data_IF_302619213962
#
_entry.id   IF_302619213962
#
_cell.length_a   1.000
_cell.length_b   1.000
_cell.length_c   1.000
_cell.angle_alpha   90.00
_cell.angle_beta   90.00
_cell.angle_gamma   90.00
#
_symmetry.space_group_name_H-M   'P 1'
#
loop_
_entity.id
_entity.type
_entity.pdbx_description
1 polymer ?
#
# COMPACT_ATOMS: atom_id res chain seq x y z
N UNK A 1 -7.31 15.49 -20.44
CA UNK A 1 -5.67 15.84 -20.84
C UNK A 1 -4.70 15.74 -19.41
N UNK A 2 -3.96 14.76 -19.19
CA UNK A 2 -3.16 15.15 -18.29
C UNK A 2 -2.55 16.37 -18.60
N UNK A 3 -1.88 17.31 -17.45
CA UNK A 3 -0.82 18.31 -17.44
C UNK A 3 0.43 17.66 -17.45
N UNK A 4 1.31 18.40 -18.32
CA UNK A 4 2.23 18.14 -18.40
C UNK A 4 3.61 18.04 -17.44
N UNK A 5 4.07 17.28 -16.71
CA UNK A 5 4.55 16.98 -15.91
C UNK A 5 3.94 15.96 -14.35
N UNK A 6 2.90 15.43 -15.25
CA UNK A 6 2.23 14.71 -13.97
C UNK A 6 2.79 13.27 -13.42
N UNK A 7 2.98 12.64 -12.62
CA UNK A 7 3.96 12.21 -12.56
C UNK A 7 2.99 10.35 -12.80
N UNK A 8 3.73 9.22 -12.93
CA UNK A 8 2.64 8.21 -12.88
C UNK A 8 1.26 7.57 -12.35
N UNK A 9 1.42 8.19 -10.73
CA UNK A 9 0.85 7.96 -10.02
C UNK A 9 -0.51 8.60 -9.79
N UNK A 10 -0.19 10.05 -10.61
CA UNK A 10 -1.03 11.28 -11.24
C UNK A 10 -1.89 10.70 -12.12
N UNK A 11 -1.10 9.96 -13.20
CA UNK A 11 -1.79 9.62 -14.64
C UNK A 11 -2.44 8.20 -14.27
N UNK A 12 -2.31 7.60 -13.50
CA UNK A 12 -3.34 6.58 -12.84
C UNK A 12 -4.08 6.95 -12.27
N UNK A 13 -4.13 7.70 -11.05
CA UNK A 13 -5.43 7.91 -10.30
C UNK A 13 -6.43 8.84 -11.41
N UNK A 14 -5.73 9.65 -12.66
CA UNK A 14 -6.71 10.48 -13.42
C UNK A 14 -7.51 9.41 -14.04
N UNK A 15 -6.91 8.54 -14.57
CA UNK A 15 -7.30 7.05 -15.20
C UNK A 15 -8.70 6.74 -14.87
N UNK A 16 -8.22 6.19 -13.34
CA UNK A 16 -9.55 5.84 -11.92
C UNK A 16 -10.17 6.84 -11.46
N UNK A 17 -10.43 8.24 -11.63
CA UNK A 17 -10.99 8.84 -11.01
C UNK A 17 -12.34 8.55 -11.91
N UNK A 18 -12.78 8.76 -13.17
CA UNK A 18 -13.92 8.44 -13.75
C UNK A 18 -14.71 6.98 -13.71
N UNK A 19 -14.11 6.41 -12.84
CA UNK A 19 -14.88 5.14 -12.45
C UNK A 19 -15.97 5.25 -12.24
N UNK A 20 -16.65 6.09 -11.20
CA UNK A 20 -18.52 5.95 -10.87
C UNK A 20 -19.02 6.54 -12.23
N UNK A 21 -18.62 6.99 -13.23
CA UNK A 21 -19.24 7.09 -14.61
C UNK A 21 -19.12 6.59 -15.55
N UNK A 22 -18.03 5.12 -15.10
CA UNK A 22 -18.03 4.22 -15.95
C UNK A 22 -18.63 2.94 -15.71
N UNK A 23 -19.57 3.31 -14.34
CA UNK A 23 -20.25 2.03 -13.97
C UNK A 23 -21.90 2.12 -14.51
N UNK A 24 -22.12 1.39 -15.17
CA UNK A 24 -23.32 1.37 -15.76
C UNK A 24 -23.47 1.14 -17.36
N UNK A 25 -22.40 0.34 -18.32
CA UNK A 25 -22.10 0.18 -19.66
C UNK A 25 -21.40 0.93 -20.56
N UNK A 26 -20.43 1.36 -20.28
CA UNK A 26 -19.45 2.26 -21.16
C UNK A 26 -18.15 0.63 -20.71
N UNK A 27 -17.51 1.19 -21.72
CA UNK A 27 -16.24 -0.06 -22.02
C UNK A 27 -15.14 0.68 -21.26
N UNK A 28 -14.37 0.13 -20.64
CA UNK A 28 -13.34 0.22 -19.46
C UNK A 28 -11.87 0.82 -20.38
N UNK A 29 -11.04 1.12 -19.99
CA UNK A 29 -9.92 1.72 -20.79
C UNK A 29 -8.84 0.52 -20.57
N UNK A 30 -8.57 -0.38 -20.42
CA UNK A 30 -7.64 -1.20 -20.29
C UNK A 30 -6.72 -1.01 -21.15
N UNK A 31 -6.71 -0.81 -22.37
CA UNK A 31 -5.06 -1.13 -23.04
C UNK A 31 -4.54 0.46 -22.36
N UNK A 32 -4.75 1.78 -22.22
CA UNK A 32 -4.12 2.73 -21.11
C UNK A 32 -3.61 2.44 -19.62
N UNK A 33 -4.94 1.54 -19.45
CA UNK A 33 -4.53 1.33 -17.89
C UNK A 33 -2.96 0.02 -17.69
N UNK A 34 -3.11 -0.84 -18.77
CA UNK A 34 -2.20 -1.99 -19.07
C UNK A 34 -1.01 -1.05 -19.07
N UNK A 35 -0.40 -0.32 -20.12
CA UNK A 35 0.59 0.58 -20.42
C UNK A 35 1.09 1.35 -19.34
N UNK A 36 -0.66 1.80 -18.59
CA UNK A 36 0.29 2.63 -17.19
C UNK A 36 1.11 1.63 -16.08
N UNK A 37 0.39 0.43 -16.05
CA UNK A 37 1.09 -0.72 -14.93
C UNK A 37 2.21 -1.19 -15.53
N UNK A 38 2.63 -0.75 -17.25
CA UNK A 38 3.96 -1.72 -17.52
C UNK A 38 4.90 -0.52 -17.10
N UNK A 39 4.69 0.79 -17.37
CA UNK A 39 5.52 1.71 -17.23
C UNK A 39 5.75 2.36 -15.26
N UNK A 40 5.17 1.63 -14.78
CA UNK A 40 5.21 1.05 -13.31
C UNK A 40 5.96 0.23 -12.82
N UNK A 41 6.13 -0.71 -13.62
CA UNK A 41 6.20 -1.74 -13.51
C UNK A 41 8.07 -1.98 -14.18
N UNK A 42 8.57 -1.19 -15.05
CA UNK A 42 9.70 -0.82 -15.50
C UNK A 42 10.51 0.71 -14.49
N UNK A 43 9.54 1.50 -13.91
CA UNK A 43 9.69 2.34 -12.87
C UNK A 43 10.70 1.99 -11.52
N UNK A 44 10.17 0.71 -11.21
CA UNK A 44 10.64 0.23 -9.90
C UNK A 44 12.11 0.12 -9.51
N UNK A 45 12.76 0.01 -10.93
CA UNK A 45 13.96 -0.75 -10.66
C UNK A 45 15.32 -0.33 -9.73
N UNK A 46 14.81 0.84 -8.60
CA UNK A 46 16.29 0.75 -7.86
C UNK A 46 16.20 0.91 -6.30
N UNK A 47 15.05 2.03 -5.94
CA UNK A 47 15.10 2.41 -4.68
C UNK A 47 13.46 1.74 -4.10
N UNK A 48 13.57 1.68 -3.01
CA UNK A 48 12.54 1.91 -1.92
C UNK A 48 11.58 3.08 -1.84
N UNK A 49 12.71 4.46 -2.51
CA UNK A 49 11.83 5.62 -2.42
C UNK A 49 10.64 5.80 -3.48
N UNK A 50 10.58 5.00 -4.87
CA UNK A 50 9.13 4.67 -5.55
C UNK A 50 8.07 4.41 -4.43
N UNK A 51 8.42 3.58 -3.62
CA UNK A 51 7.46 2.57 -2.92
C UNK A 51 6.81 3.92 -2.25
N UNK A 52 7.59 4.51 -1.78
CA UNK A 52 7.53 5.49 -0.20
C UNK A 52 6.81 7.15 -0.91
N UNK A 53 7.40 7.17 -2.10
CA UNK A 53 6.58 8.37 -2.42
C UNK A 53 5.39 8.08 -3.20
N UNK A 54 4.61 7.08 -3.46
CA UNK A 54 3.50 6.64 -3.68
C UNK A 54 2.65 6.69 -2.27
N UNK A 55 3.65 5.85 -0.99
CA UNK A 55 2.90 5.64 -0.19
C UNK A 55 2.70 6.91 1.19
N UNK A 56 3.81 7.99 1.30
CA UNK A 56 3.59 8.51 2.22
C UNK A 56 3.34 10.11 1.37
N UNK A 57 2.88 10.17 0.21
CA UNK A 57 2.60 11.44 -0.76
C UNK A 57 1.13 11.95 0.20
N UNK A 58 1.03 13.16 0.14
CA UNK A 58 -0.25 13.62 0.67
C UNK A 58 -1.22 13.36 -0.22
N UNK A 59 -2.76 12.59 0.25
CA UNK A 59 -3.55 12.53 -1.85
C UNK A 59 -3.84 13.83 -1.96
N UNK A 60 -3.54 14.36 -3.55
CA UNK A 60 -3.07 15.49 -4.20
C UNK A 60 -4.55 16.08 -4.37
N UNK A 61 -4.49 17.78 -4.60
CA UNK A 61 -6.33 18.37 -3.95
C UNK A 61 -6.84 18.06 -5.56
N UNK A 62 -7.66 17.65 -5.31
CA UNK A 62 -9.22 17.50 -6.44
C UNK A 62 -8.73 15.44 -6.95
N UNK A 63 -7.76 14.72 -6.25
CA UNK A 63 -7.73 13.27 -6.72
C UNK A 63 -8.80 12.72 -5.97
N UNK A 64 -9.64 11.82 -6.88
CA UNK A 64 -10.23 10.95 -5.88
C UNK A 64 -9.77 10.45 -5.20
N UNK A 65 -10.43 10.01 -3.30
CA UNK A 65 -9.68 9.27 -2.36
C UNK A 65 -9.54 7.60 -2.82
N UNK A 66 -10.52 7.22 -3.83
CA UNK A 66 -10.64 5.82 -4.06
C UNK A 66 -9.69 5.66 -5.13
N UNK A 67 -9.56 6.40 -5.89
CA UNK A 67 -8.69 6.36 -6.80
C UNK A 67 -7.20 5.98 -6.52
N UNK A 68 -6.69 7.34 -5.04
CA UNK A 68 -5.44 7.14 -4.96
C UNK A 68 -5.36 5.99 -3.89
N UNK A 69 -6.05 5.35 -3.78
CA UNK A 69 -6.06 4.62 -2.75
C UNK A 69 -5.59 3.22 -3.71
N UNK A 70 -6.36 3.01 -4.17
CA UNK A 70 -6.27 1.65 -5.81
C UNK A 70 -4.63 1.94 -5.98
N UNK A 71 -4.36 3.17 -6.46
CA UNK A 71 -2.96 3.21 -6.91
C UNK A 71 -1.99 3.21 -5.90
N UNK A 72 -1.75 3.45 -4.33
CA UNK A 72 -1.26 3.18 -3.34
C UNK A 72 -1.15 1.91 -3.42
N UNK A 73 -2.56 1.00 -3.53
CA UNK A 73 -2.52 -0.75 -3.25
C UNK A 73 -1.89 -1.11 -4.87
N UNK A 74 -1.60 -0.48 -5.71
CA UNK A 74 -1.10 -1.63 -6.84
C UNK A 74 0.40 -1.43 -6.73
N UNK A 75 0.88 -0.11 -6.63
CA UNK A 75 2.26 -0.06 -6.58
C UNK A 75 2.70 -1.11 -5.32
N UNK A 76 1.80 -1.11 -4.27
CA UNK A 76 2.47 -1.79 -3.31
C UNK A 76 2.45 -3.37 -3.75
N UNK A 77 1.26 -3.93 -4.01
CA UNK A 77 0.92 -4.92 -4.76
C UNK A 77 2.22 -5.66 -5.83
N UNK A 78 2.39 -4.66 -6.86
CA UNK A 78 3.06 -4.84 -7.87
C UNK A 78 4.96 -5.00 -7.18
N UNK A 79 4.93 -4.33 -5.85
CA UNK A 79 6.58 -4.76 -5.47
C UNK A 79 6.34 -6.17 -4.40
N UNK A 80 5.01 -6.46 -4.11
CA UNK A 80 5.02 -7.86 -3.50
C UNK A 80 4.74 -8.89 -4.67
N UNK A 81 4.46 -9.09 -5.51
CA UNK A 81 4.67 -9.80 -6.85
C UNK A 81 5.65 -9.79 -7.25
N UNK A 82 6.54 -9.46 -7.39
CA UNK A 82 7.96 -9.44 -7.77
C UNK A 82 9.04 -10.02 -6.47
N UNK A 83 8.77 -9.62 -5.50
CA UNK A 83 9.46 -10.23 -4.34
C UNK A 83 9.28 -11.51 -4.35
N UNK A 84 7.49 -12.31 -4.54
CA UNK A 84 7.49 -13.26 -5.29
C UNK A 84 7.79 -14.33 -6.48
N UNK A 85 8.55 -13.17 -7.35
CA UNK A 85 8.90 -13.97 -7.87
C UNK A 85 7.90 -14.17 -9.20
N UNK A 86 6.28 -13.37 -9.15
CA UNK A 86 5.35 -13.54 -10.55
C UNK A 86 6.53 -12.76 -11.77
N UNK A 87 6.09 -14.16 -12.46
CA UNK A 87 6.45 -13.41 -14.21
C UNK A 87 5.87 -11.98 -14.63
N UNK A 88 6.37 -11.77 -15.96
CA UNK A 88 5.91 -10.33 -16.35
C UNK A 88 4.45 -10.28 -16.55
N UNK A 89 4.00 -10.94 -16.95
CA UNK A 89 2.62 -11.46 -17.52
C UNK A 89 1.46 -11.53 -16.75
N UNK A 90 1.99 -12.20 -14.80
CA UNK A 90 0.86 -11.91 -14.05
C UNK A 90 1.39 -10.92 -12.97
N UNK A 91 2.39 -10.07 -13.38
CA UNK A 91 2.79 -8.92 -12.97
C UNK A 91 1.55 -7.87 -13.52
N UNK A 92 1.55 -7.86 -14.56
CA UNK A 92 0.67 -6.78 -15.32
C UNK A 92 -0.83 -7.45 -14.90
N UNK A 93 -1.18 -8.68 -14.57
CA UNK A 93 -2.67 -9.08 -14.91
C UNK A 93 -2.53 -8.37 -12.86
N UNK A 94 -1.69 -8.53 -12.29
CA UNK A 94 -1.70 -8.73 -11.39
C UNK A 94 -2.25 -6.56 -10.27
N UNK A 95 -1.44 -5.58 -11.02
CA UNK A 95 -1.31 -4.48 -11.42
C UNK A 95 -2.55 -4.16 -12.05
N UNK A 96 -3.40 -4.59 -12.94
CA UNK A 96 -4.81 -4.29 -13.76
C UNK A 96 -5.52 -4.15 -12.82
N UNK A 97 -5.58 -5.91 -12.05
CA UNK A 97 -6.44 -5.98 -10.76
C UNK A 97 -6.45 -5.29 -9.51
N UNK A 98 -5.51 -4.98 -9.13
CA UNK A 98 -4.97 -3.79 -8.22
C UNK A 98 -5.42 -2.43 -8.75
N UNK A 99 -5.51 -1.87 -10.08
CA UNK A 99 -6.22 -0.74 -9.70
C UNK A 99 -7.56 -0.95 -9.88
N UNK A 100 -8.37 -1.78 -9.95
CA UNK A 100 -10.23 -2.08 -10.20
C UNK A 100 -10.81 -2.77 -9.03
N UNK A 101 -9.79 -3.24 -7.94
CA UNK A 101 -9.94 -4.58 -7.56
C UNK A 101 -11.39 -3.72 -6.34
N UNK A 102 -11.66 -2.58 -6.15
CA UNK A 102 -12.74 -2.04 -5.20
C UNK A 102 -13.03 -0.76 -5.63
N UNK A 103 -13.33 -1.10 -6.61
CA UNK A 103 -14.71 0.03 -7.94
C UNK A 103 -16.11 -0.29 -7.84
N UNK A 104 -16.46 -1.67 -6.61
CA UNK A 104 -17.80 -1.17 -6.26
C UNK A 104 -18.34 -0.38 -4.73
N UNK A 105 -17.18 -0.07 -4.35
CA UNK A 105 -17.16 1.18 -3.31
C UNK A 105 -17.82 2.49 -4.16
N UNK A 106 -17.82 2.68 -4.97
CA UNK A 106 -17.81 3.96 -6.10
C UNK A 106 -19.53 3.84 -5.95
N UNK A 107 -20.27 2.81 -6.19
CA UNK A 107 -21.74 2.24 -6.25
C UNK A 107 -22.48 2.38 -5.19
N UNK A 108 -22.07 2.97 -4.26
CA UNK A 108 -22.86 3.04 -3.43
C UNK A 108 -22.19 3.36 -1.54
N UNK A 109 -23.19 3.61 -0.74
CA UNK A 109 -22.70 4.03 0.86
C UNK A 109 -23.32 3.15 1.78
N UNK A 110 -22.80 2.67 2.89
CA UNK A 110 -23.38 2.10 3.83
C UNK A 110 -22.97 0.83 4.46
N UNK A 111 -22.84 0.34 5.35
CA UNK A 111 -22.30 -0.44 6.07
C UNK A 111 -22.40 -1.80 5.71
N UNK A 112 -23.78 -2.11 5.25
CA UNK A 112 -24.34 -3.14 4.09
C UNK A 112 -23.58 -3.26 2.62
N UNK A 113 -23.45 -1.89 2.25
CA UNK A 113 -22.76 -2.01 0.84
C UNK A 113 -21.15 -2.11 1.21
N UNK A 114 -20.86 -1.58 2.22
CA UNK A 114 -19.16 -1.84 2.56
C UNK A 114 -18.80 -3.19 2.68
N UNK A 115 -19.87 -4.37 3.12
CA UNK A 115 -19.28 -5.75 3.02
C UNK A 115 -19.26 -6.48 2.00
N UNK A 116 -20.60 -5.98 0.88
CA UNK A 116 -20.86 -6.47 -0.65
C UNK A 116 -20.45 -5.97 -1.70
N UNK A 117 -19.69 -4.55 -1.35
CA UNK A 117 -18.28 -4.12 -2.20
C UNK A 117 -17.78 -5.41 -3.39
N UNK A 118 -17.04 -6.47 -2.88
CA UNK A 118 -16.32 -7.43 -3.75
C UNK A 118 -17.36 -7.76 -4.44
N UNK A 119 -18.47 -8.31 -4.11
CA UNK A 119 -19.15 -8.70 -4.97
C UNK A 119 -19.64 -7.60 -6.65
N UNK A 120 -19.61 -7.00 -6.18
CA UNK A 120 -20.23 -5.57 -6.55
C UNK A 120 -19.10 -5.13 -7.78
N UNK A 121 -17.98 -5.06 -7.18
CA UNK A 121 -16.40 -5.06 -8.14
C UNK A 121 -16.62 -6.25 -8.57
N UNK A 122 -16.40 -7.19 -8.42
CA UNK A 122 -16.36 -8.31 -9.69
C UNK A 122 -17.76 -8.21 -10.30
N UNK A 123 -18.91 -7.79 -10.15
CA UNK A 123 -20.04 -7.65 -11.58
C UNK A 123 -19.62 -6.86 -12.33
N UNK A 124 -19.13 -5.12 -11.85
CA UNK A 124 -18.61 -4.33 -12.85
C UNK A 124 -17.53 -4.87 -13.31
N UNK A 125 -16.56 -5.36 -12.81
CA UNK A 125 -15.16 -5.52 -13.56
C UNK A 125 -15.23 -6.81 -14.38
N UNK A 126 -16.77 -7.77 -14.03
CA UNK A 126 -16.76 -8.77 -15.48
C UNK A 126 -17.49 -7.77 -16.71
N UNK A 127 -18.47 -7.06 -16.29
CA UNK A 127 -18.76 -6.32 -17.25
C UNK A 127 -18.17 -5.05 -18.07
N UNK A 128 -17.30 -5.31 -17.52
CA UNK A 128 -16.38 -4.35 -18.48
C UNK A 128 -15.35 -5.41 -19.37
N UNK A 129 -15.17 -6.12 -19.53
CA UNK A 129 -14.64 -7.49 -20.19
C UNK A 129 -13.35 -7.41 -20.14
N UNK A 130 -12.45 -8.00 -18.71
CA UNK A 130 -11.50 -7.61 -18.38
C UNK A 130 -10.07 -8.43 -19.29
N UNK A 131 -9.11 -7.90 -19.56
CA UNK A 131 -8.30 -8.91 -20.45
C UNK A 131 -7.74 -9.78 -19.66
N UNK A 132 -7.68 -10.20 -18.59
CA UNK A 132 -7.87 -11.84 -17.83
C UNK A 132 -8.70 -12.11 -17.06
N UNK A 133 -9.52 -13.08 -17.03
CA UNK A 133 -10.59 -13.57 -15.72
C UNK A 133 -9.78 -13.10 -14.07
N UNK A 134 -8.65 -13.21 -13.82
CA UNK A 134 -7.93 -12.79 -12.65
C UNK A 134 -8.59 -11.70 -11.88
N UNK A 135 -8.52 -10.56 -12.65
CA UNK A 135 -8.71 -9.58 -12.52
C UNK A 135 -10.37 -9.01 -11.58
N UNK A 136 -11.57 -9.94 -12.14
CA UNK A 136 -12.50 -10.35 -11.83
C UNK A 136 -12.24 -10.71 -10.36
N UNK A 137 -11.66 -11.74 -10.72
CA UNK A 137 -11.09 -12.79 -9.59
C UNK A 137 -11.33 -11.83 -7.64
N UNK A 138 -9.86 -11.58 -8.22
CA UNK A 138 -9.20 -10.18 -7.48
C UNK A 138 -10.23 -9.76 -6.63
N UNK A 139 -11.24 -8.68 -7.11
CA UNK A 139 -11.79 -8.04 -6.86
C UNK A 139 -13.40 -8.64 -5.95
N UNK A 140 -13.23 -9.90 -6.20
CA UNK A 140 -14.56 -10.92 -5.25
C UNK A 140 -13.70 -11.12 -4.12
N UNK A 141 -12.29 -11.46 -4.06
CA UNK A 141 -11.70 -12.62 -2.94
C UNK A 141 -10.51 -11.26 -2.32
N UNK A 142 -10.34 -10.16 -2.11
CA UNK A 142 -9.27 -9.70 -1.83
C UNK A 142 -9.71 -9.63 -0.13
N UNK A 143 -10.89 -9.53 0.40
CA UNK A 143 -11.64 -9.34 1.58
C UNK A 143 -11.57 -11.05 2.22
N UNK A 144 -10.79 -11.79 1.26
CA UNK A 144 -10.63 -13.53 1.45
C UNK A 144 -9.32 -13.60 2.76
N UNK A 145 -9.21 -14.26 3.71
CA UNK A 145 -8.41 -14.73 4.61
C UNK A 145 -8.00 -16.05 4.75
N UNK A 146 -6.52 -16.52 5.31
CA UNK A 146 -6.19 -18.07 4.69
C UNK A 146 -6.92 -19.06 5.70
N UNK A 147 -7.29 -18.32 6.95
CA UNK A 147 -8.20 -19.44 8.00
C UNK A 147 -9.79 -19.21 7.90
N UNK A 148 -10.02 -18.65 6.70
CA UNK A 148 -11.12 -18.41 6.38
C UNK A 148 -12.43 -17.50 7.23
N UNK A 149 -11.93 -16.35 7.75
CA UNK A 149 -12.63 -15.54 8.82
C UNK A 149 -12.73 -13.98 7.64
N UNK A 150 -12.33 -14.32 6.41
CA UNK A 150 -12.82 -13.36 5.62
C UNK A 150 -13.78 -13.34 5.10
N UNK A 151 -14.61 -12.48 3.32
CA UNK A 151 -15.66 -12.54 3.16
C UNK A 151 -15.39 -12.36 1.62
N UNK A 152 -16.50 -12.20 0.50
CA UNK A 152 -17.80 -13.05 0.81
C UNK A 152 -17.74 -14.29 1.18
N UNK A 153 -17.48 -15.22 0.76
CA UNK A 153 -17.16 -16.61 0.88
C UNK A 153 -16.84 -17.38 1.75
N UNK A 154 -16.02 -16.78 2.45
CA UNK A 154 -15.44 -17.48 3.61
C UNK A 154 -14.10 -18.99 2.88
N UNK A 155 -13.09 -18.18 1.95
CA UNK A 155 -12.32 -19.24 1.52
C UNK A 155 -10.87 -19.27 2.34
N UNK A 156 -10.22 -20.51 2.41
CA UNK A 156 -9.36 -21.29 3.26
C UNK A 156 -8.25 -21.40 1.97
N UNK A 157 -6.93 -21.09 2.77
CA UNK A 157 -5.67 -21.50 1.92
C UNK A 157 -5.85 -21.35 0.47
N UNK A 158 -5.73 -22.24 -0.15
CA UNK A 158 -5.32 -22.44 -1.97
C UNK A 158 -6.62 -22.21 -2.62
N UNK A 159 -7.94 -21.87 -1.50
CA UNK A 159 -8.74 -21.65 -2.26
C UNK A 159 -9.12 -20.25 -2.55
N UNK A 160 -7.46 -19.38 -2.07
CA UNK A 160 -7.96 -17.70 -2.32
C UNK A 160 -6.99 -17.95 -3.39
N UNK A 161 -7.42 -16.88 -4.41
CA UNK A 161 -6.54 -16.78 -5.38
C UNK A 161 -4.85 -16.17 -5.63
N UNK A 162 -3.93 -16.70 -5.77
CA UNK A 162 -2.52 -15.71 -5.27
C UNK A 162 -2.71 -14.25 -5.21
N UNK A 163 -3.12 -14.19 -6.25
CA UNK A 163 -2.93 -12.48 -6.39
C UNK A 163 -3.95 -11.39 -5.21
N UNK A 164 -5.46 -12.18 -5.07
CA UNK A 164 -6.19 -11.83 -4.09
C UNK A 164 -5.66 -12.31 -2.92
N UNK A 165 -4.78 -13.05 -2.14
CA UNK A 165 -4.23 -12.80 -1.20
C UNK A 165 -2.94 -11.43 -0.81
N UNK A 166 -2.74 -11.23 -2.20
CA UNK A 166 -1.46 -10.49 -2.46
C UNK A 166 -2.39 -8.77 -2.37
N UNK A 167 -3.29 -8.47 -3.12
CA UNK A 167 -4.45 -7.55 -2.96
C UNK A 167 -4.49 -7.28 -1.72
N UNK A 168 -5.27 -8.30 -1.44
CA UNK A 168 -5.98 -7.83 -0.02
C UNK A 168 -4.90 -7.61 1.55
N UNK A 169 -3.39 -7.90 1.35
CA UNK A 169 -2.54 -7.23 2.17
C UNK A 169 -2.13 -5.81 1.87
N UNK A 170 -1.94 -5.66 0.82
CA UNK A 170 -1.87 -4.45 0.53
C UNK A 170 -3.04 -3.24 0.39
N UNK A 171 -4.12 -4.07 0.55
CA UNK A 171 -5.41 -2.71 0.40
C UNK A 171 -5.01 -2.65 2.43
N UNK A 172 -5.24 -3.75 3.08
CA UNK A 172 -5.23 -3.75 4.16
C UNK A 172 -4.34 -3.05 4.92
N UNK A 173 -2.83 -2.45 4.51
CA UNK A 173 -1.96 -1.69 4.68
C UNK A 173 -2.00 -0.45 4.82
N UNK A 174 -2.48 -0.35 3.16
CA UNK A 174 -2.96 0.89 2.93
C UNK A 174 -3.59 1.46 3.57
N UNK A 175 -4.80 1.06 3.73
CA UNK A 175 -6.00 1.58 4.16
C UNK A 175 -5.80 1.83 5.84
N UNK A 176 -5.10 1.09 6.73
CA UNK A 176 -4.87 1.39 7.83
C UNK A 176 -4.04 2.65 8.41
N UNK A 177 -2.66 2.71 7.50
CA UNK A 177 -1.02 3.37 7.88
C UNK A 177 -2.01 5.29 7.47
N UNK A 178 -3.62 5.25 7.13
CA UNK A 178 -3.56 6.31 6.91
C UNK A 178 -4.18 7.24 8.90
N UNK A 179 -4.35 6.12 9.20
CA UNK A 179 -4.94 6.35 11.27
C UNK A 179 -4.12 5.91 11.48
N UNK A 180 -3.67 5.10 11.73
CA UNK A 180 -2.80 4.10 12.39
C UNK A 180 -0.94 4.23 12.20
N UNK A 181 -0.12 4.07 13.57
CA UNK A 181 1.28 3.76 12.80
C UNK A 181 1.41 2.92 11.65
N UNK A 182 2.99 3.43 10.74
CA UNK A 182 3.39 2.14 9.85
C UNK A 182 3.84 0.76 10.63
N UNK A 183 4.95 1.06 11.88
CA UNK A 183 5.27 -0.07 12.39
C UNK A 183 3.84 -0.71 13.31
N UNK A 184 3.06 -0.16 13.74
CA UNK A 184 1.97 -0.58 14.29
C UNK A 184 1.16 -1.54 13.80
N UNK A 185 0.95 -0.80 12.26
CA UNK A 185 -0.03 -1.74 10.81
C UNK A 185 0.75 -3.28 10.68
N UNK A 186 2.05 -3.09 10.61
CA UNK A 186 2.84 -3.95 9.95
C UNK A 186 2.92 -5.19 11.02
N UNK A 187 3.41 -4.49 12.38
CA UNK A 187 3.17 -5.92 13.61
C UNK A 187 1.49 -6.05 13.80
N UNK A 188 0.76 -5.66 13.42
CA UNK A 188 -0.83 -6.44 13.64
C UNK A 188 -0.93 -7.55 11.92
N UNK A 189 -0.64 -6.87 11.30
CA UNK A 189 -0.17 -7.82 10.08
C UNK A 189 0.31 -9.21 10.05
N UNK A 190 1.64 -9.16 11.29
CA UNK A 190 2.21 -10.17 11.32
C UNK A 190 1.73 -11.31 12.21
N UNK A 191 1.19 -10.46 13.20
CA UNK A 191 0.55 -11.03 14.38
C UNK A 191 -0.81 -12.16 13.86
N UNK A 192 -1.58 -11.20 13.32
CA UNK A 192 -2.97 -11.66 12.99
C UNK A 192 -2.98 -12.87 11.86
N UNK A 193 -1.55 -13.38 11.17
CA UNK A 193 -1.62 -14.65 10.45
C UNK A 193 -2.56 -14.46 9.55
N UNK A 194 -3.30 -13.47 8.87
CA UNK A 194 -4.37 -13.86 8.24
C UNK A 194 -4.49 -13.87 6.96
N UNK A 195 -2.85 -13.73 6.43
CA UNK A 195 -2.38 -13.92 4.83
C UNK A 195 -1.47 -15.02 4.72
N UNK A 196 -1.27 -16.01 3.34
CA UNK A 196 -0.35 -16.54 3.22
C UNK A 196 1.17 -16.49 3.91
N UNK A 197 2.19 -16.80 4.31
CA UNK A 197 3.32 -16.71 5.35
C UNK A 197 4.31 -16.31 4.15
N UNK A 198 4.14 -16.90 2.37
CA UNK A 198 4.96 -16.24 1.84
C UNK A 198 4.65 -14.84 1.49
N UNK A 199 3.42 -14.64 1.00
CA UNK A 199 3.22 -13.08 1.22
C UNK A 199 3.60 -12.29 2.29
N UNK A 200 3.29 -12.53 3.10
CA UNK A 200 3.70 -12.02 4.18
C UNK A 200 5.13 -11.16 4.85
N UNK A 201 5.91 -12.71 4.05
CA UNK A 201 7.13 -12.35 3.73
C UNK A 201 8.17 -11.50 2.89
N UNK A 202 7.21 -11.36 1.20
CA UNK A 202 7.50 -10.44 0.39
C UNK A 202 6.75 -9.13 1.17
N UNK A 203 6.20 -9.11 1.59
CA UNK A 203 5.63 -7.88 2.06
C UNK A 203 6.17 -6.87 3.63
N UNK A 204 7.00 -7.78 4.58
CA UNK A 204 8.32 -7.43 5.01
C UNK A 204 8.90 -7.30 4.19
N UNK A 205 9.83 -7.89 3.24
CA UNK A 205 11.11 -7.21 2.52
C UNK A 205 10.64 -5.93 1.71
N UNK A 206 9.47 -5.91 1.11
CA UNK A 206 8.95 -4.48 0.55
C UNK A 206 8.69 -3.63 1.77
N UNK A 207 8.36 -3.21 2.37
CA UNK A 207 7.78 -2.32 3.32
C UNK A 207 9.07 -2.36 4.59
N UNK A 208 9.88 -3.40 5.14
CA UNK A 208 10.76 -3.36 5.91
C UNK A 208 9.64 -3.30 7.69
N UNK A 209 10.80 -3.84 8.73
CA UNK A 209 9.85 -3.56 10.10
C UNK A 209 9.64 -2.53 10.30
N UNK A 210 10.23 -1.39 9.92
CA UNK A 210 10.14 -0.27 10.41
C UNK A 210 9.74 0.89 9.23
N UNK A 211 8.87 0.97 8.27
CA UNK A 211 8.77 1.66 7.24
C UNK A 211 9.24 3.19 7.71
N UNK A 212 9.37 3.89 6.17
CA UNK A 212 8.79 5.31 6.45
C UNK A 212 8.06 5.88 6.96
N UNK A 213 8.04 6.76 7.76
CA UNK A 213 6.56 7.53 8.87
C UNK A 213 6.86 6.92 10.23
N UNK A 214 7.36 5.57 10.04
CA UNK A 214 7.46 4.80 11.85
C UNK A 214 8.26 5.79 12.46
N UNK A 215 7.72 6.52 14.06
CA UNK A 215 8.40 7.06 14.60
C UNK A 215 9.30 5.70 15.98
N UNK A 216 10.80 6.10 15.74
CA UNK A 216 11.18 5.24 16.68
C UNK A 216 11.66 5.98 17.53
N UNK A 217 12.37 5.22 18.62
CA UNK A 217 13.40 5.47 19.98
C UNK A 217 14.79 4.81 19.55
N UNK A 218 15.65 5.04 19.62
CA UNK A 218 17.21 4.50 19.64
C UNK A 218 17.47 4.04 21.31
N UNK A 219 18.38 3.09 20.95
CA UNK A 219 19.12 2.67 22.61
C UNK A 219 19.94 4.12 23.19
N UNK A 220 20.15 4.94 22.24
CA UNK A 220 20.80 6.12 23.21
C UNK A 220 19.63 7.18 24.13
N UNK A 221 18.47 6.63 23.46
CA UNK A 221 17.26 8.44 23.95
C UNK A 221 16.44 8.52 23.26
N UNK A 222 17.41 9.18 21.99
CA UNK A 222 17.34 10.01 21.20
C UNK A 222 16.16 9.33 20.28
N UNK A 223 15.08 10.36 20.16
CA UNK A 223 13.26 10.00 19.26
C UNK A 223 14.11 10.45 18.04
N UNK A 224 13.25 9.45 16.83
CA UNK A 224 13.25 9.57 15.33
C UNK A 224 12.19 9.50 14.70
N UNK A 225 11.84 10.15 13.33
CA UNK A 225 11.12 9.14 12.17
C UNK A 225 12.13 8.61 11.07
N UNK A 226 11.73 6.93 10.98
CA UNK A 226 11.96 6.48 9.49
C UNK A 226 12.02 7.64 8.72
N UNK A 227 12.94 7.97 7.93
CA UNK A 227 12.95 8.35 6.55
C UNK A 227 12.99 7.58 4.89
N UNK A 228 14.07 6.11 5.40
CA UNK A 228 14.42 5.18 4.64
C UNK A 228 14.86 3.98 5.02
N UNK A 229 14.79 3.03 4.41
CA UNK A 229 15.06 1.58 4.73
C UNK A 229 16.47 0.93 3.97
N UNK A 230 17.16 0.60 4.78
CA UNK A 230 18.24 -0.46 4.23
C UNK A 230 17.21 -1.79 3.52
N UNK A 231 17.26 -2.34 2.19
CA UNK A 231 16.55 -3.41 2.15
C UNK A 231 16.98 -4.67 2.38
N UNK A 232 18.49 -4.82 2.75
CA UNK A 232 18.97 -6.06 3.12
C UNK A 232 19.38 -6.42 5.23
N UNK A 233 19.33 -4.95 5.52
CA UNK A 233 19.19 -4.68 6.80
C UNK A 233 17.64 -3.83 7.73
N UNK A 234 16.50 -4.86 7.65
CA UNK A 234 15.73 -4.20 7.73
C UNK A 234 15.34 -3.41 9.12
N UNK A 235 16.45 -3.75 10.51
CA UNK A 235 16.27 -3.35 11.49
C UNK A 235 16.77 -2.06 11.31
N UNK A 236 17.73 -1.58 10.41
CA UNK A 236 18.54 -0.73 10.38
C UNK A 236 18.54 0.71 9.34
N UNK A 237 16.92 1.44 9.48
CA UNK A 237 16.70 2.37 8.72
C UNK A 237 17.67 3.16 8.99
N UNK A 238 17.23 4.03 7.35
CA UNK A 238 17.72 5.78 8.00
C UNK A 238 17.10 6.56 8.81
N UNK A 239 17.32 7.22 9.71
CA UNK A 239 16.52 7.77 11.02
C UNK A 239 16.63 9.66 10.99
N UNK A 240 15.60 10.26 10.52
CA UNK A 240 15.67 11.69 10.97
C UNK A 240 15.48 11.90 12.20
N UNK A 241 16.33 12.45 13.09
CA UNK A 241 16.51 12.92 14.64
C UNK A 241 14.91 13.90 14.92
N UNK A 242 14.42 14.06 15.85
CA UNK A 242 13.64 14.70 16.24
C UNK A 242 14.09 15.12 17.54
N UNK A 243 14.50 14.71 18.52
CA UNK A 243 15.01 15.13 19.93
C UNK A 243 16.81 14.67 20.06
N UNK A 244 16.89 15.10 20.67
CA UNK A 244 18.35 14.22 21.18
C UNK A 244 18.59 13.34 22.32
N UNK A 245 19.40 12.97 23.13
CA UNK A 245 19.45 12.19 23.89
C UNK A 245 18.37 12.19 25.29
N UNK A 246 18.59 13.66 25.70
CA UNK A 246 17.60 14.24 27.01
C UNK A 246 16.43 14.57 26.34
N UNK A 247 15.98 14.21 25.03
CA UNK A 247 14.40 14.91 24.77
C UNK A 247 14.54 16.13 24.36
N UNK A 248 15.52 16.80 24.43
CA UNK A 248 15.50 18.14 23.67
C UNK A 248 15.27 18.50 22.30
N UNK A 249 14.80 19.00 21.39
CA UNK A 249 14.37 18.96 20.31
C UNK A 249 15.77 19.25 19.49
N UNK A 250 16.17 18.91 18.35
CA UNK A 250 16.84 19.26 17.64
C UNK A 250 16.97 21.00 16.99
N UNK A 251 18.30 21.68 16.81
CA UNK A 251 18.04 22.86 16.30
C UNK A 251 18.17 22.95 14.54
N UNK A 252 18.42 21.39 14.15
CA UNK A 252 18.32 21.09 12.94
C UNK A 252 17.87 19.95 12.54
N UNK A 253 17.53 19.54 11.81
CA UNK A 253 17.20 17.91 11.09
C UNK A 253 18.47 17.21 10.73
N UNK A 254 19.11 16.02 11.77
CA UNK A 254 20.13 15.10 11.65
C UNK A 254 19.28 13.70 11.29
N UNK A 255 19.89 13.40 10.01
CA UNK A 255 19.92 12.13 9.41
C UNK A 255 21.13 11.28 9.65
N UNK A 256 20.75 9.89 10.26
CA UNK A 256 21.72 8.91 10.78
C UNK A 256 21.02 7.52 9.95
N UNK A 257 22.12 7.15 9.40
CA UNK A 257 21.49 5.97 8.95
C UNK A 257 22.10 4.91 9.83
N UNK A 258 21.51 3.85 10.56
CA UNK A 258 21.53 2.74 11.78
C UNK A 258 22.43 1.95 10.71
N UNK A 259 23.03 1.60 9.85
CA UNK A 259 23.51 1.03 9.32
C UNK A 259 25.53 1.29 9.33
N UNK A 260 25.65 2.25 9.30
CA UNK A 260 27.04 3.17 9.64
C UNK A 260 26.97 3.30 11.10
N UNK A 261 25.79 3.56 12.13
CA UNK A 261 26.25 3.46 13.48
C UNK A 261 25.85 2.46 14.27
N UNK A 262 26.72 1.41 14.38
CA UNK A 262 26.53 -0.15 14.96
C UNK A 262 26.00 -0.25 16.39
N UNK A 263 26.12 0.70 16.91
CA UNK A 263 25.95 1.30 18.58
C UNK A 263 24.43 1.79 18.68
N UNK A 264 24.19 2.35 17.58
CA UNK A 264 23.24 2.85 17.48
C UNK A 264 21.85 1.96 16.86
N UNK A 265 20.96 1.61 17.64
CA UNK A 265 19.73 0.70 17.30
C UNK A 265 18.33 1.24 17.84
N UNK A 266 17.44 0.93 16.78
CA UNK A 266 16.01 0.94 17.50
C UNK A 266 15.79 0.12 18.86
N UNK A 267 15.31 0.93 19.59
CA UNK A 267 15.14 0.16 21.00
C UNK A 267 13.51 -0.19 21.43
N UNK A 268 12.51 0.57 20.41
CA UNK A 268 11.28 0.53 20.82
C UNK A 268 10.70 1.21 19.51
N UNK A 269 9.36 1.02 19.26
CA UNK A 269 8.53 1.58 18.07
C UNK A 269 8.18 3.36 19.37
N UNK A 270 8.26 4.20 18.72
CA UNK A 270 8.18 5.88 19.45
C UNK A 270 6.19 5.91 18.86
N UNK A 271 5.15 4.81 19.27
CA UNK A 271 3.65 5.06 18.38
C UNK A 271 3.46 6.29 19.26
N UNK A 272 3.41 6.93 20.02
CA UNK A 272 3.01 8.21 20.69
C UNK A 272 3.67 9.38 20.05
N UNK A 273 2.29 9.42 18.84
CA UNK A 273 2.77 10.68 18.28
C UNK A 273 2.47 11.60 18.77
N UNK A 274 3.57 12.79 18.49
CA UNK A 274 3.20 13.76 19.03
C UNK A 274 2.20 14.61 18.78
N UNK A 275 1.13 14.96 20.01
CA UNK A 275 0.91 15.62 19.94
C UNK A 275 1.24 17.27 19.40
N UNK A 276 0.46 17.30 18.28
CA UNK A 276 0.35 18.34 17.42
C UNK A 276 0.38 20.16 18.19
N UNK A 277 1.29 20.74 19.09
CA UNK A 277 1.19 21.66 19.74
C UNK A 277 -0.47 22.43 19.08
N UNK A 278 -1.48 22.51 20.07
CA UNK A 278 -2.42 23.50 19.32
C UNK A 278 -2.38 24.76 18.75
N UNK A 279 -2.50 24.64 17.36
CA UNK A 279 -2.29 26.47 17.09
C UNK A 279 -3.01 26.99 18.05
N UNK A 280 -2.29 28.37 18.72
CA UNK A 280 -2.62 29.12 19.82
C UNK A 280 -3.79 29.99 19.01
N UNK A 281 -4.42 30.37 20.10
CA UNK A 281 -5.42 31.12 19.31
C UNK A 281 -5.02 32.69 18.51
#
# INVERSE_FOLDING_TARGET
MTEPGATLCERLAALLGPVPTLIGGRAFPWAPLEALVDEVLDGFERTSAALWEAMARPAAPGVDPLADHHVRTAVLALRLGRALGYAPAELRALGVAACVFDVGRAAGSGPALDRDHPRRSAAIVAAWQPPAPTVATVALQHHERAAGQGYPAGLRGDAIHPHAAVVGLADEYTRRIATESPHGVVRAIVRDRAFPAPVVRAFLQAVSVFPPGSLVRLNTGERGRVVDVNPSHPLRPVVELLTDARGAPLAAPRRVNLLDAPFRCVSRPDDDRPTRPAAGP
#
